data_IF_339192941009
#
_entry.id   IF_339192941009
#
_cell.length_a   1.000
_cell.length_b   1.000
_cell.length_c   1.000
_cell.angle_alpha   90.00
_cell.angle_beta   90.00
_cell.angle_gamma   90.00
#
_symmetry.space_group_name_H-M   'P 1'
#
loop_
_entity.id
_entity.type
_entity.pdbx_description
1 polymer ?
#
# COMPACT_ATOMS: atom_id res chain seq x y z
N UNK A 1 0.26 -57.05 0.58
CA UNK A 1 0.71 -56.86 1.98
C UNK A 1 1.79 -55.62 2.40
N UNK A 2 1.74 -54.35 3.38
CA UNK A 2 2.59 -53.52 3.09
C UNK A 2 1.58 -52.26 2.87
N UNK A 3 1.31 -52.13 4.64
CA UNK A 3 0.58 -50.73 4.45
C UNK A 3 1.31 -49.67 5.01
N UNK A 4 0.79 -48.53 5.44
CA UNK A 4 1.28 -47.37 6.11
C UNK A 4 1.34 -46.19 4.66
N UNK A 5 1.61 -44.55 5.07
CA UNK A 5 0.35 -44.00 6.18
C UNK A 5 0.28 -42.76 5.69
N UNK A 6 -1.11 -42.24 5.14
CA UNK A 6 -1.28 -41.17 4.94
C UNK A 6 -0.91 -39.95 6.14
N UNK A 7 -0.23 -39.24 6.33
CA UNK A 7 0.07 -37.74 6.50
C UNK A 7 -0.93 -36.98 5.44
N UNK A 8 -2.24 -36.47 6.49
CA UNK A 8 -3.01 -35.00 5.79
C UNK A 8 -1.81 -33.86 6.56
N UNK A 9 -1.11 -32.84 5.76
CA UNK A 9 -0.78 -31.43 6.14
C UNK A 9 -1.29 -30.28 5.45
N UNK A 10 -2.16 -29.40 5.88
CA UNK A 10 -3.52 -28.20 5.35
C UNK A 10 -2.58 -27.34 5.21
N UNK A 11 -2.87 -26.63 3.87
CA UNK A 11 -2.85 -25.52 3.75
C UNK A 11 -1.19 -24.57 3.26
N UNK A 12 -0.86 -23.88 2.26
CA UNK A 12 -0.26 -22.76 2.01
C UNK A 12 -0.64 -21.54 0.82
N UNK A 13 -0.75 -20.82 0.55
CA UNK A 13 -0.49 -20.12 -0.80
C UNK A 13 -1.04 -20.06 -1.97
N UNK A 14 -1.67 -19.27 -2.33
CA UNK A 14 -1.88 -18.03 -3.07
C UNK A 14 -1.48 -18.55 -4.74
N UNK A 15 -2.62 -19.45 -4.79
CA UNK A 15 -2.64 -20.35 -6.28
C UNK A 15 -3.84 -19.11 -7.02
N UNK A 16 -2.73 -18.08 -7.71
CA UNK A 16 -3.45 -17.96 -8.89
C UNK A 16 -2.74 -18.91 -10.00
N UNK A 17 -3.48 -19.88 -11.07
CA UNK A 17 -3.04 -20.42 -11.97
C UNK A 17 -2.05 -19.70 -13.29
N UNK A 18 -1.46 -20.11 -13.42
CA UNK A 18 -0.11 -19.88 -14.78
C UNK A 18 -0.90 -19.22 -16.29
N UNK A 19 -2.03 -19.63 -15.99
CA UNK A 19 -3.02 -19.55 -17.03
C UNK A 19 -3.71 -18.34 -17.24
N UNK A 20 -3.71 -17.67 -16.32
CA UNK A 20 -4.37 -16.10 -15.31
C UNK A 20 -3.34 -15.09 -16.03
N UNK A 21 -1.89 -15.16 -15.94
CA UNK A 21 -1.09 -14.29 -16.11
C UNK A 21 -0.93 -13.45 -17.20
N UNK A 22 -1.77 -14.12 -18.39
CA UNK A 22 -1.58 -13.94 -19.52
C UNK A 22 -2.79 -12.72 -19.91
N UNK A 23 -4.43 -13.44 -18.94
CA UNK A 23 -5.27 -12.40 -19.18
C UNK A 23 -5.46 -11.34 -18.96
N UNK A 24 -4.83 -11.22 -17.35
CA UNK A 24 -5.00 -9.86 -16.06
C UNK A 24 -4.14 -9.37 -16.68
N UNK A 25 -2.20 -9.25 -17.10
CA UNK A 25 -1.46 -8.79 -17.55
C UNK A 25 -1.59 -7.52 -19.13
N UNK A 26 -2.70 -8.29 -19.96
CA UNK A 26 -2.96 -7.68 -21.07
C UNK A 26 -4.15 -6.31 -21.16
N UNK A 27 -5.17 -6.90 -19.63
CA UNK A 27 -6.13 -5.70 -19.73
C UNK A 27 -5.28 -4.45 -18.28
N UNK A 28 -4.81 -5.01 -17.45
CA UNK A 28 -4.01 -4.15 -16.36
C UNK A 28 -2.86 -3.51 -17.13
N UNK A 29 -2.26 -3.65 -18.36
CA UNK A 29 -1.24 -3.02 -19.21
C UNK A 29 -2.19 -1.96 -19.65
N UNK A 30 -3.49 -2.33 -20.48
CA UNK A 30 -4.48 -1.44 -20.86
C UNK A 30 -5.03 -0.12 -20.11
N UNK A 31 -5.31 -0.95 -18.71
CA UNK A 31 -6.05 0.17 -17.30
C UNK A 31 -5.10 0.83 -16.65
N UNK A 32 -4.31 0.74 -16.62
CA UNK A 32 -2.70 1.71 -15.69
C UNK A 32 -2.75 2.42 -16.60
N UNK A 33 -2.59 2.43 -18.36
CA UNK A 33 -2.66 3.36 -19.63
C UNK A 33 -4.00 4.18 -19.59
N UNK A 34 -4.64 3.58 -19.20
CA UNK A 34 -6.11 4.15 -19.66
C UNK A 34 -6.67 5.04 -18.68
N UNK A 35 -6.16 5.22 -17.04
CA UNK A 35 -6.78 5.49 -15.89
C UNK A 35 -5.95 7.24 -16.51
N UNK A 36 -5.57 7.41 -17.05
CA UNK A 36 -4.72 9.10 -17.36
C UNK A 36 -4.32 9.58 -18.31
N UNK A 37 -5.23 9.05 -19.51
CA UNK A 37 -4.89 9.88 -21.10
C UNK A 37 -6.68 10.29 -21.36
N UNK A 38 -6.76 11.32 -21.72
CA UNK A 38 -7.64 12.23 -21.86
C UNK A 38 -8.82 11.49 -23.34
N UNK A 39 -7.92 10.35 -24.16
CA UNK A 39 -8.90 9.94 -25.25
C UNK A 39 -9.29 8.88 -25.14
N UNK A 40 -9.80 8.51 -23.66
CA UNK A 40 -10.58 6.61 -23.67
C UNK A 40 -11.66 7.02 -23.57
N UNK A 41 -12.69 8.55 -23.33
CA UNK A 41 -13.49 8.18 -22.78
C UNK A 41 -15.32 7.72 -23.55
N UNK A 42 -15.23 6.94 -25.26
CA UNK A 42 -16.52 6.52 -24.98
C UNK A 42 -16.72 5.46 -25.60
N UNK A 43 -15.48 4.64 -26.14
CA UNK A 43 -15.33 3.66 -26.69
C UNK A 43 -15.21 2.29 -25.67
N UNK A 44 -14.19 2.28 -24.64
CA UNK A 44 -13.55 1.42 -23.75
C UNK A 44 -14.55 1.43 -22.45
N UNK A 45 -14.97 2.69 -21.97
CA UNK A 45 -15.51 2.25 -20.97
C UNK A 45 -16.92 1.67 -21.19
N UNK A 46 -17.93 1.93 -22.29
CA UNK A 46 -19.05 0.97 -22.41
C UNK A 46 -18.60 -0.35 -22.54
N UNK A 47 -17.31 -0.55 -23.27
CA UNK A 47 -16.72 -2.16 -23.40
C UNK A 47 -16.68 -2.61 -22.20
N UNK A 48 -15.77 -1.78 -21.14
CA UNK A 48 -15.34 -2.14 -19.75
C UNK A 48 -16.92 -2.78 -19.06
N UNK A 49 -17.75 -1.62 -18.70
CA UNK A 49 -18.77 -2.08 -18.12
C UNK A 49 -19.81 -3.13 -19.05
N UNK A 50 -19.67 -3.14 -20.42
CA UNK A 50 -20.64 -4.48 -21.24
C UNK A 50 -19.31 -5.92 -21.18
N UNK A 51 -18.64 -5.76 -21.10
CA UNK A 51 -17.43 -6.60 -20.50
C UNK A 51 -17.34 -7.43 -19.12
N UNK A 52 -18.21 -6.57 -18.04
CA UNK A 52 -18.22 -6.72 -16.79
C UNK A 52 -19.63 -7.49 -16.86
N UNK A 53 -20.33 -6.40 -17.40
CA UNK A 53 -21.97 -7.71 -17.75
C UNK A 53 -22.06 -8.39 -17.65
N UNK A 54 -21.46 -8.76 -19.30
CA UNK A 54 -21.06 -10.17 -20.33
C UNK A 54 -20.15 -11.66 -19.04
N UNK A 55 -19.11 -11.05 -18.30
CA UNK A 55 -18.02 -11.89 -17.49
C UNK A 55 -19.43 -12.38 -16.44
N UNK A 56 -20.01 -11.70 -15.65
CA UNK A 56 -21.34 -11.82 -14.48
C UNK A 56 -22.08 -12.62 -14.75
N UNK A 57 -22.41 -12.84 -16.23
CA UNK A 57 -23.67 -13.76 -16.67
C UNK A 57 -22.84 -15.32 -16.80
N UNK A 58 -21.26 -14.70 -17.41
CA UNK A 58 -20.46 -16.09 -17.65
C UNK A 58 -19.91 -16.54 -16.42
N UNK A 59 -19.45 -15.52 -15.45
CA UNK A 59 -19.34 -16.38 -13.77
C UNK A 59 -20.40 -17.16 -12.93
N UNK A 60 -21.68 -17.54 -13.05
CA UNK A 60 -22.46 -18.27 -12.88
C UNK A 60 -22.48 -19.37 -12.68
N UNK A 61 -21.60 -19.91 -14.24
CA UNK A 61 -20.99 -21.41 -13.94
C UNK A 61 -19.79 -21.90 -13.39
N UNK A 62 -18.80 -21.08 -12.98
CA UNK A 62 -17.69 -21.29 -12.19
C UNK A 62 -17.97 -21.92 -11.05
N UNK A 63 -16.42 -22.69 -10.13
CA UNK A 63 -16.81 -22.95 -8.74
C UNK A 63 -16.62 -21.86 -8.01
N UNK A 64 -17.44 -22.21 -6.94
CA UNK A 64 -17.80 -21.06 -5.95
C UNK A 64 -16.55 -20.04 -5.71
N UNK A 65 -15.55 -20.30 -5.16
CA UNK A 65 -14.13 -19.64 -4.91
C UNK A 65 -13.95 -18.95 -5.91
N UNK A 66 -13.68 -19.03 -7.12
CA UNK A 66 -12.86 -18.52 -8.11
C UNK A 66 -13.95 -17.49 -8.64
N UNK A 67 -15.24 -17.68 -8.54
CA UNK A 67 -16.13 -16.59 -8.76
C UNK A 67 -16.09 -15.41 -7.84
N UNK A 68 -16.07 -15.95 -6.60
CA UNK A 68 -15.75 -15.11 -5.43
C UNK A 68 -14.99 -13.82 -5.66
N UNK A 69 -13.76 -14.45 -5.94
CA UNK A 69 -12.26 -13.91 -6.30
C UNK A 69 -12.82 -12.53 -7.38
N UNK A 70 -13.06 -13.48 -8.74
CA UNK A 70 -13.78 -12.11 -9.48
C UNK A 70 -14.62 -11.24 -8.74
N UNK A 71 -15.42 -11.47 -8.34
CA UNK A 71 -16.82 -11.09 -7.97
C UNK A 71 -16.03 -9.31 -7.25
N UNK A 72 -15.27 -9.91 -6.26
CA UNK A 72 -14.29 -8.95 -5.66
C UNK A 72 -13.59 -8.26 -6.11
N UNK A 73 -12.64 -8.60 -7.26
CA UNK A 73 -11.74 -7.87 -7.93
C UNK A 73 -13.23 -6.63 -8.70
N UNK A 74 -13.79 -7.45 -9.58
CA UNK A 74 -14.79 -6.62 -10.28
C UNK A 74 -15.50 -5.63 -9.52
N UNK A 75 -16.04 -5.31 -8.48
CA UNK A 75 -16.56 -4.75 -7.33
C UNK A 75 -15.43 -3.22 -6.63
N UNK A 76 -14.15 -4.26 -6.57
CA UNK A 76 -12.98 -2.94 -6.42
C UNK A 76 -13.16 -2.14 -7.53
N UNK A 77 -13.02 -2.55 -9.29
CA UNK A 77 -12.87 -1.56 -10.26
C UNK A 77 -14.17 -1.22 -9.92
N UNK A 78 -15.51 -1.44 -9.90
CA UNK A 78 -16.55 -0.78 -10.03
C UNK A 78 -16.78 0.10 -8.87
N UNK A 79 -16.00 0.07 -7.70
CA UNK A 79 -16.25 0.88 -6.65
C UNK A 79 -15.40 2.17 -7.15
N UNK A 80 -13.76 2.15 -7.90
CA UNK A 80 -12.92 3.21 -8.40
C UNK A 80 -13.46 3.81 -9.13
N UNK A 81 -14.13 2.74 -10.39
CA UNK A 81 -14.69 3.75 -11.62
C UNK A 81 -16.15 4.38 -11.27
N UNK A 82 -16.89 4.07 -10.04
CA UNK A 82 -17.80 4.92 -9.92
C UNK A 82 -16.91 6.42 -9.37
N UNK A 83 -16.03 5.95 -8.41
CA UNK A 83 -15.60 7.63 -7.94
C UNK A 83 -15.32 8.08 -9.03
N UNK A 84 -14.39 7.59 -9.69
CA UNK A 84 -13.76 8.50 -10.41
C UNK A 84 -14.90 9.21 -11.08
N UNK A 85 -15.59 8.61 -11.65
CA UNK A 85 -16.86 9.09 -12.47
C UNK A 85 -18.21 10.24 -11.63
N UNK A 86 -17.87 10.16 -10.70
CA UNK A 86 -18.30 11.49 -9.60
C UNK A 86 -17.63 12.15 -9.12
N UNK A 87 -16.00 12.25 -9.59
CA UNK A 87 -15.30 13.63 -9.41
C UNK A 87 -15.47 14.15 -10.80
N UNK A 88 -15.33 13.22 -12.10
CA UNK A 88 -14.91 13.87 -12.93
C UNK A 88 -16.52 14.54 -13.95
N UNK A 89 -17.89 13.98 -13.36
CA UNK A 89 -18.97 14.59 -14.20
C UNK A 89 -19.88 14.44 -13.15
N UNK A 90 -21.24 15.63 -13.23
CA UNK A 90 -22.22 15.53 -12.43
C UNK A 90 -23.32 14.22 -11.85
N UNK A 91 -23.59 14.09 -10.64
CA UNK A 91 -24.26 12.97 -10.73
C UNK A 91 -25.12 12.59 -11.64
N UNK A 92 -25.95 13.64 -12.58
CA UNK A 92 -26.97 12.98 -13.16
C UNK A 92 -26.76 12.73 -14.41
N UNK A 93 -25.16 12.78 -14.64
CA UNK A 93 -24.64 12.19 -16.45
C UNK A 93 -24.57 10.76 -16.41
N UNK A 94 -24.73 10.51 -17.63
CA UNK A 94 -25.06 9.04 -18.11
C UNK A 94 -24.10 8.52 -17.62
N UNK A 95 -22.71 8.27 -17.28
CA UNK A 95 -21.30 8.05 -16.97
C UNK A 95 -21.39 7.59 -15.41
N UNK A 96 -21.84 8.72 -14.58
CA UNK A 96 -21.93 8.30 -13.08
C UNK A 96 -23.09 7.75 -12.89
N UNK A 97 -24.31 7.13 -13.21
CA UNK A 97 -24.87 6.60 -13.28
C UNK A 97 -24.66 5.32 -13.98
N UNK A 98 -24.14 5.24 -15.18
CA UNK A 98 -23.73 3.80 -15.69
C UNK A 98 -22.63 2.95 -14.76
N UNK A 99 -21.89 3.96 -14.20
CA UNK A 99 -20.70 3.48 -13.21
C UNK A 99 -21.06 3.07 -11.78
N UNK A 100 -22.42 4.01 -11.08
CA UNK A 100 -23.18 3.32 -10.08
C UNK A 100 -24.17 2.07 -9.93
N UNK A 101 -24.91 1.65 -11.30
CA UNK A 101 -25.67 0.96 -11.33
C UNK A 101 -24.68 -0.36 -11.54
N UNK A 102 -24.05 -0.36 -12.69
CA UNK A 102 -23.09 -1.07 -12.05
C UNK A 102 -22.23 -1.68 -10.68
N UNK A 103 -21.65 -0.63 -10.04
CA UNK A 103 -21.28 -1.03 -8.35
C UNK A 103 -22.26 -1.74 -7.76
N UNK A 104 -23.44 -1.20 -8.00
CA UNK A 104 -24.97 -1.66 -7.29
C UNK A 104 -25.00 -3.00 -7.88
N UNK A 105 -25.01 -3.25 -8.82
CA UNK A 105 -25.38 -4.80 -9.51
C UNK A 105 -24.20 -6.21 -8.49
N UNK A 106 -22.74 -5.31 -8.62
CA UNK A 106 -21.89 -6.43 -8.25
C UNK A 106 -21.66 -6.35 -6.37
N UNK A 107 -22.14 -5.58 -6.15
CA UNK A 107 -22.38 -5.16 -4.83
C UNK A 107 -23.23 -6.30 -4.31
N UNK A 108 -24.73 -6.03 -4.96
CA UNK A 108 -25.67 -7.43 -4.45
C UNK A 108 -25.30 -8.82 -4.84
N UNK A 109 -25.02 -8.99 -5.83
CA UNK A 109 -24.27 -10.50 -5.76
C UNK A 109 -23.07 -10.64 -5.07
N UNK A 110 -22.49 -10.10 -4.29
CA UNK A 110 -21.32 -9.97 -3.36
C UNK A 110 -21.92 -10.12 -2.23
N UNK A 111 -23.27 -9.35 -1.84
CA UNK A 111 -23.81 -9.86 -0.90
C UNK A 111 -24.78 -11.11 -0.52
N UNK A 112 -25.31 -11.55 -2.20
CA UNK A 112 -25.93 -13.19 -2.10
C UNK A 112 -24.81 -13.91 -1.77
N UNK A 113 -23.49 -13.87 -1.91
CA UNK A 113 -22.26 -14.62 -1.70
C UNK A 113 -21.94 -14.81 -0.71
N UNK A 114 -22.04 -13.44 0.18
CA UNK A 114 -21.46 -13.51 2.07
C UNK A 114 -22.28 -13.39 2.85
N UNK A 115 -23.34 -14.24 2.41
CA UNK A 115 -24.94 -13.83 3.62
C UNK A 115 -24.67 -12.24 4.22
N UNK A 116 -25.14 -11.13 3.26
CA UNK A 116 -25.48 -10.04 3.38
C UNK A 116 -24.90 -9.03 3.89
N UNK A 117 -23.38 -9.36 4.17
CA UNK A 117 -22.15 -8.13 4.95
C UNK A 117 -21.19 -8.27 3.42
N UNK A 118 -20.72 -7.16 3.22
CA UNK A 118 -19.84 -6.68 2.14
C UNK A 118 -18.94 -5.52 3.50
N UNK A 119 -17.81 -5.52 3.04
CA UNK A 119 -16.53 -5.25 4.46
C UNK A 119 -15.55 -4.71 3.20
N UNK A 120 -15.21 -3.56 3.36
CA UNK A 120 -14.46 -3.12 2.39
C UNK A 120 -13.18 -1.97 3.31
N UNK A 121 -11.92 -3.09 3.95
CA UNK A 121 -11.14 -2.51 5.00
C UNK A 121 -9.96 -2.22 4.37
N UNK A 122 -9.13 -0.58 4.93
CA UNK A 122 -8.02 -0.76 4.64
C UNK A 122 -6.52 -1.12 5.98
N UNK A 123 -5.46 -1.96 5.76
CA UNK A 123 -4.55 -1.90 6.45
C UNK A 123 -3.23 -2.51 5.94
N UNK A 124 -2.20 -2.87 6.91
CA UNK A 124 -0.76 -2.94 6.88
C UNK A 124 -0.71 -4.03 5.72
N UNK A 125 -1.03 -4.59 4.69
CA UNK A 125 -0.61 -5.33 3.63
C UNK A 125 -1.86 -4.63 2.56
N UNK A 126 -2.32 -3.72 2.56
CA UNK A 126 -2.69 -3.16 1.74
C UNK A 126 -4.81 -3.03 1.66
N UNK A 127 -5.31 -3.21 0.71
CA UNK A 127 -6.86 -3.13 0.26
C UNK A 127 -7.46 -4.94 0.92
N UNK A 128 -8.25 -5.14 1.69
CA UNK A 128 -9.23 -6.64 2.13
C UNK A 128 -10.42 -5.93 1.77
N UNK A 129 -11.13 -7.49 1.00
CA UNK A 129 -12.74 -7.34 0.82
C UNK A 129 -13.08 -8.21 2.40
N UNK A 130 -13.68 -8.38 3.02
CA UNK A 130 -14.50 -9.71 3.84
C UNK A 130 -13.41 -10.23 5.04
N UNK A 131 -12.08 -9.35 4.85
CA UNK A 131 -11.28 -10.15 5.48
C UNK A 131 -10.32 -10.46 4.46
N UNK A 132 -10.15 -11.01 2.96
CA UNK A 132 -9.60 -11.43 2.09
C UNK A 132 -8.45 -10.13 1.46
N UNK A 133 -7.60 -10.58 1.50
CA UNK A 133 -6.23 -9.58 0.97
C UNK A 133 -6.47 -9.91 -0.54
N UNK A 134 -6.71 -8.51 -1.14
CA UNK A 134 -6.46 -8.15 -2.32
C UNK A 134 -4.71 -8.10 -2.90
N UNK A 135 -4.39 -7.96 -3.91
CA UNK A 135 -3.28 -8.25 -4.34
C UNK A 135 -2.57 -7.19 -4.52
N UNK A 136 -1.86 -6.37 -3.56
CA UNK A 136 -0.93 -5.35 -2.82
C UNK A 136 -0.53 -4.89 -4.63
N UNK A 137 0.15 -5.71 -5.80
CA UNK A 137 0.77 -4.97 -6.65
C UNK A 137 -0.13 -4.05 -7.64
N UNK A 138 -0.79 -4.39 -7.52
CA UNK A 138 -2.67 -3.59 -8.10
C UNK A 138 -2.23 -2.17 -8.21
N UNK A 139 -1.77 -1.50 -8.07
CA UNK A 139 -1.74 0.55 -8.67
C UNK A 139 -2.51 1.22 -7.76
N UNK A 140 -3.84 0.69 -8.66
CA UNK A 140 -4.98 1.33 -7.88
C UNK A 140 -5.99 1.19 -6.80
N UNK A 141 -5.87 -0.55 -6.45
CA UNK A 141 -6.33 -1.08 -5.34
C UNK A 141 -5.19 -0.38 -3.80
N UNK A 142 -4.01 0.10 -4.16
CA UNK A 142 -3.52 0.61 -2.99
C UNK A 142 -4.03 2.60 -2.95
N UNK A 143 -4.17 3.02 -4.37
CA UNK A 143 -4.56 4.20 -4.16
C UNK A 143 -6.21 4.35 -3.31
N UNK A 144 -7.10 3.49 -3.68
CA UNK A 144 -8.11 3.08 -2.83
C UNK A 144 -7.98 3.48 -1.36
N UNK A 145 -6.72 2.49 -0.96
CA UNK A 145 -6.88 2.48 0.48
C UNK A 145 -6.18 3.72 1.13
N UNK A 146 -5.24 4.76 0.14
CA UNK A 146 -5.11 6.08 0.39
C UNK A 146 -6.01 6.80 0.50
N UNK A 147 -7.05 6.81 -0.76
CA UNK A 147 -8.28 7.83 -0.12
C UNK A 147 -9.11 7.59 0.95
N UNK A 148 -9.02 6.05 1.53
CA UNK A 148 -10.12 6.03 2.56
C UNK A 148 -9.06 6.78 4.09
N UNK A 149 -7.74 6.46 3.61
CA UNK A 149 -7.22 6.76 4.67
C UNK A 149 -7.26 8.06 5.05
N UNK A 150 -6.84 8.99 3.86
CA UNK A 150 -6.81 10.46 3.66
C UNK A 150 -8.49 11.30 4.13
N UNK A 151 -9.61 10.12 4.08
CA UNK A 151 -11.05 10.53 4.87
C UNK A 151 -10.89 9.99 6.58
N UNK A 152 -9.94 9.63 7.14
CA UNK A 152 -9.60 8.70 8.25
C UNK A 152 -10.44 7.63 8.73
N UNK A 153 -10.93 6.95 7.25
CA UNK A 153 -12.09 5.34 7.34
C UNK A 153 -10.77 4.59 6.86
N UNK A 154 -11.14 3.51 8.12
CA UNK A 154 -10.07 2.47 8.21
C UNK A 154 -11.22 1.30 7.56
N UNK A 155 -12.36 1.17 7.30
CA UNK A 155 -13.24 0.09 6.64
C UNK A 155 -14.96 1.07 6.00
N UNK A 156 -15.75 0.61 5.60
CA UNK A 156 -16.23 1.18 5.16
C UNK A 156 -17.35 -1.11 4.72
N UNK A 157 -18.78 -0.28 5.63
CA UNK A 157 -19.45 -1.80 5.95
C UNK A 157 -20.61 -1.44 4.76
N UNK A 158 -20.65 -2.23 3.46
CA UNK A 158 -22.04 -2.35 2.95
C UNK A 158 -23.02 -3.29 3.57
N UNK A 159 -24.11 -3.24 4.12
CA UNK A 159 -24.83 -3.97 4.49
C UNK A 159 -25.65 -4.44 3.34
N UNK A 160 -26.92 -5.41 3.11
CA UNK A 160 -28.48 -5.63 2.86
C UNK A 160 -29.09 -4.79 3.05
N UNK A 161 -29.73 -4.70 1.53
CA UNK A 161 -30.89 -3.75 1.28
C UNK A 161 -30.57 -2.41 1.33
N UNK A 162 -29.27 -2.32 1.17
CA UNK A 162 -29.01 -0.83 0.27
C UNK A 162 -29.32 -0.56 -1.00
N UNK A 163 -29.45 0.66 -0.89
CA UNK A 163 -30.91 1.32 -2.07
C UNK A 163 -29.77 2.30 -2.94
N UNK A 164 -29.79 2.08 -4.09
CA UNK A 164 -29.42 3.08 -5.20
C UNK A 164 -29.10 4.30 -5.06
N UNK A 165 -29.97 4.92 -3.97
CA UNK A 165 -29.82 6.13 -3.87
C UNK A 165 -29.00 6.42 -2.52
N UNK A 166 -29.17 5.55 -1.87
CA UNK A 166 -27.58 5.81 -0.91
C UNK A 166 -26.62 5.49 -1.79
N UNK A 167 -26.35 4.43 -2.22
CA UNK A 167 -24.91 4.13 -2.87
C UNK A 167 -24.77 6.11 -4.07
N UNK A 168 -25.64 6.26 -4.58
CA UNK A 168 -25.23 7.56 -4.98
C UNK A 168 -25.39 8.39 -4.13
N UNK A 169 -25.45 9.12 -2.98
CA UNK A 169 -24.88 9.85 -1.81
C UNK A 169 -23.54 9.32 -1.29
N UNK A 170 -23.50 8.23 -1.00
CA UNK A 170 -21.85 8.15 -0.35
C UNK A 170 -20.98 8.29 -1.75
N UNK A 171 -21.29 8.07 -3.32
CA UNK A 171 -19.94 8.39 -4.39
C UNK A 171 -20.28 10.02 -4.48
N UNK A 172 -21.20 10.37 -3.73
CA UNK A 172 -21.32 11.80 -4.10
C UNK A 172 -20.10 12.67 -2.94
N UNK A 173 -20.16 12.02 -1.66
CA UNK A 173 -19.48 12.27 -0.56
C UNK A 173 -17.89 12.01 -1.12
N UNK A 174 -17.38 11.10 -1.57
CA UNK A 174 -16.14 10.17 -2.21
C UNK A 174 -15.72 11.30 -3.43
N UNK A 175 -16.96 11.93 -3.98
CA UNK A 175 -16.36 13.53 -4.83
C UNK A 175 -15.50 14.64 -4.26
N UNK A 176 -15.94 14.49 -3.12
CA UNK A 176 -15.09 15.57 -2.29
C UNK A 176 -14.15 15.25 -2.22
N UNK A 177 -13.34 17.12 -1.70
CA UNK A 177 -12.08 16.76 -1.40
C UNK A 177 -11.68 15.88 0.32
N UNK A 178 -10.95 15.36 0.11
CA UNK A 178 -11.37 14.69 1.65
C UNK A 178 -10.59 15.54 2.39
N UNK A 179 -10.20 16.50 2.98
CA UNK A 179 -10.15 17.78 3.62
C UNK A 179 -11.60 18.53 4.17
N UNK A 180 -12.39 18.52 2.82
CA UNK A 180 -14.28 19.14 2.97
C UNK A 180 -14.52 18.24 3.28
N UNK A 181 -14.63 16.85 3.33
CA UNK A 181 -15.01 15.68 4.58
C UNK A 181 -15.05 15.69 5.80
N UNK A 182 -13.87 16.16 5.94
CA UNK A 182 -13.15 16.26 7.56
C UNK A 182 -13.62 17.27 8.30
N UNK A 183 -13.64 18.76 7.56
CA UNK A 183 -14.48 19.74 7.68
C UNK A 183 -15.69 19.87 8.23
N UNK A 184 -16.19 18.60 7.99
CA UNK A 184 -17.42 18.64 7.83
C UNK A 184 -18.16 17.30 8.61
N UNK A 185 -17.23 16.98 9.26
CA UNK A 185 -17.18 16.06 10.87
C UNK A 185 -16.97 14.48 10.41
N UNK A 186 -16.62 14.25 8.97
CA UNK A 186 -16.27 13.14 8.18
C UNK A 186 -17.31 11.99 7.24
N UNK A 187 -17.20 11.33 6.79
CA UNK A 187 -17.85 10.54 5.92
C UNK A 187 -19.14 9.76 6.79
N UNK A 188 -19.09 9.42 8.13
CA UNK A 188 -19.75 9.48 9.37
C UNK A 188 -20.98 10.06 9.18
N UNK A 189 -21.06 11.12 9.52
CA UNK A 189 -21.81 12.63 10.17
C UNK A 189 -22.54 12.14 8.73
N UNK A 190 -21.69 12.43 7.52
CA UNK A 190 -22.71 13.26 6.19
C UNK A 190 -23.62 11.86 6.00
N UNK A 191 -23.09 10.78 6.00
CA UNK A 191 -23.88 9.64 5.64
C UNK A 191 -25.00 9.87 6.66
N UNK A 192 -24.78 9.44 8.07
CA UNK A 192 -26.31 9.78 8.88
C UNK A 192 -27.31 11.15 8.23
N UNK A 193 -26.83 12.28 8.10
CA UNK A 193 -27.25 13.16 7.75
C UNK A 193 -28.59 13.39 6.45
N UNK A 194 -27.55 12.53 5.71
CA UNK A 194 -28.61 11.88 4.39
C UNK A 194 -29.40 10.99 4.13
N UNK A 195 -29.50 10.13 5.53
CA UNK A 195 -30.29 9.01 5.81
C UNK A 195 -29.77 8.10 5.15
N UNK A 196 -28.17 7.96 4.93
CA UNK A 196 -27.94 6.48 4.51
C UNK A 196 -27.84 5.70 5.87
N UNK A 197 -28.30 4.65 5.44
CA UNK A 197 -28.22 3.30 6.79
C UNK A 197 -27.28 1.83 6.73
N UNK A 198 -27.38 1.73 5.15
CA UNK A 198 -26.79 0.53 4.53
C UNK A 198 -25.33 0.59 4.62
N UNK A 199 -24.29 1.98 4.53
CA UNK A 199 -23.04 2.15 4.20
C UNK A 199 -23.12 2.76 5.70
N UNK A 200 -21.63 1.87 6.24
CA UNK A 200 -21.46 2.66 7.68
C UNK A 200 -19.74 2.30 7.35
N UNK A 201 -19.20 3.43 7.54
CA UNK A 201 -18.16 3.53 7.62
C UNK A 201 -17.46 3.69 9.49
N UNK A 202 -16.19 2.46 9.25
CA UNK A 202 -15.63 2.90 10.74
C UNK A 202 -14.58 3.55 10.40
N UNK A 203 -14.81 4.72 10.99
CA UNK A 203 -13.80 5.78 11.13
C UNK A 203 -12.44 5.04 11.82
N UNK A 204 -11.17 5.81 11.57
CA UNK A 204 -9.79 5.29 12.40
C UNK A 204 -9.90 6.43 13.65
N UNK A 205 -10.05 5.57 14.64
CA UNK A 205 -10.27 5.68 16.05
C UNK A 205 -8.84 6.41 16.60
N UNK A 206 -8.54 7.73 16.24
CA UNK A 206 -7.06 7.78 17.18
C UNK A 206 -7.80 8.63 18.22
N UNK A 207 -7.72 7.22 19.15
CA UNK A 207 -7.83 7.51 20.64
C UNK A 207 -7.33 8.50 20.96
N UNK A 208 -7.30 9.81 21.43
CA UNK A 208 -6.56 10.42 22.33
C UNK A 208 -6.43 9.95 23.63
N UNK A 209 -4.75 9.22 23.64
CA UNK A 209 -4.49 8.46 24.93
C UNK A 209 -5.34 7.65 25.48
N UNK A 210 -4.66 6.23 25.19
CA UNK A 210 -4.44 5.05 26.53
C UNK A 210 -2.72 4.72 26.57
N UNK A 211 -2.38 5.10 27.79
CA UNK A 211 -0.78 4.61 27.52
C UNK A 211 -1.05 3.17 27.51
N UNK A 212 -0.75 2.43 26.43
CA UNK A 212 -0.26 0.90 26.46
C UNK A 212 1.10 0.88 25.71
N UNK A 213 1.85 0.12 25.83
CA UNK A 213 3.03 -0.25 25.35
C UNK A 213 2.81 -0.80 24.06
N UNK A 214 2.62 0.01 22.61
CA UNK A 214 3.29 0.03 21.63
C UNK A 214 4.68 0.83 21.26
N UNK A 215 5.80 0.30 21.04
CA UNK A 215 6.99 0.81 21.42
C UNK A 215 7.30 1.88 20.42
N UNK A 216 6.26 1.82 19.26
CA UNK A 216 6.42 3.00 18.09
C UNK A 216 4.93 3.97 18.53
N UNK A 217 5.61 5.20 18.28
CA UNK A 217 4.37 6.04 18.23
C UNK A 217 4.19 6.02 17.05
N UNK A 218 2.50 6.54 17.06
CA UNK A 218 1.95 6.82 15.68
C UNK A 218 2.32 8.34 14.70
N UNK A 219 3.28 9.06 15.30
CA UNK A 219 3.90 9.70 14.39
C UNK A 219 4.98 9.07 13.51
N UNK A 220 5.22 8.10 13.95
CA UNK A 220 6.68 7.10 12.98
C UNK A 220 6.48 6.15 12.22
N UNK A 221 4.92 5.72 12.52
CA UNK A 221 4.35 5.29 11.09
C UNK A 221 4.06 5.45 10.25
N UNK A 222 3.47 7.05 10.33
CA UNK A 222 2.97 7.72 9.11
C UNK A 222 4.32 8.65 8.29
N UNK A 223 5.38 8.39 9.02
CA UNK A 223 6.56 9.21 8.67
C UNK A 223 7.21 7.60 7.90
N UNK A 224 7.11 6.65 8.10
CA UNK A 224 7.31 5.33 7.54
C UNK A 224 7.03 5.08 6.25
N UNK A 225 5.36 5.41 6.06
CA UNK A 225 4.50 4.49 4.94
C UNK A 225 4.59 5.50 4.21
N UNK A 226 5.23 7.14 4.72
CA UNK A 226 5.00 8.33 3.59
C UNK A 226 6.76 7.98 2.71
N UNK A 227 8.02 7.43 3.83
CA UNK A 227 8.97 7.34 3.62
C UNK A 227 9.05 6.18 2.12
N UNK A 228 8.26 4.96 2.08
CA UNK A 228 8.26 3.99 1.62
C UNK A 228 7.67 4.62 0.37
N UNK A 229 6.19 5.15 0.22
CA UNK A 229 5.96 6.08 -1.18
C UNK A 229 7.02 6.55 -1.62
N UNK A 230 8.09 7.56 -0.61
CA UNK A 230 8.80 8.47 -1.80
C UNK A 230 9.66 7.31 -2.40
N UNK A 231 10.41 6.04 -1.66
CA UNK A 231 11.37 4.98 -2.04
C UNK A 231 10.84 4.57 -3.19
N UNK A 232 9.47 4.03 -3.33
CA UNK A 232 8.92 3.22 -4.30
C UNK A 232 8.81 4.05 -5.43
N UNK A 233 8.30 5.56 -5.53
CA UNK A 233 7.93 6.33 -6.54
C UNK A 233 8.80 7.31 -7.16
N UNK A 234 9.59 7.56 -6.02
CA UNK A 234 10.35 8.60 -7.09
C UNK A 234 11.62 8.13 -7.38
N UNK A 235 12.38 6.81 -7.68
CA UNK A 235 13.17 6.47 -8.47
C UNK A 235 13.12 6.36 -9.79
N UNK A 236 11.52 6.04 -10.09
CA UNK A 236 10.72 5.76 -11.33
C UNK A 236 10.53 6.94 -12.12
N UNK A 237 10.12 7.84 -12.28
CA UNK A 237 9.18 8.87 -12.38
C UNK A 237 9.81 10.16 -12.46
N UNK A 238 9.89 10.68 -13.64
CA UNK A 238 10.02 12.07 -13.56
C UNK A 238 9.39 13.24 -13.14
N UNK A 239 10.26 14.11 -12.46
CA UNK A 239 9.53 14.99 -12.14
C UNK A 239 7.36 14.89 -11.95
N UNK A 240 7.06 14.99 -11.06
CA UNK A 240 5.79 15.42 -10.82
C UNK A 240 4.26 14.58 -9.86
N UNK A 241 4.74 14.05 -9.60
CA UNK A 241 4.15 13.44 -7.49
C UNK A 241 4.63 13.74 -6.93
N UNK A 242 4.10 15.36 -6.52
CA UNK A 242 4.25 15.85 -5.36
C UNK A 242 2.53 14.87 -4.52
N UNK A 243 3.35 14.93 -3.19
CA UNK A 243 2.00 14.98 -2.10
C UNK A 243 1.36 15.72 -1.93
N UNK A 244 0.06 16.14 -2.11
CA UNK A 244 -0.87 16.90 -1.95
C UNK A 244 -0.71 18.21 -1.92
N UNK A 245 0.79 18.15 -1.13
CA UNK A 245 0.98 19.77 -0.48
C UNK A 245 2.14 20.67 -1.31
N UNK A 246 2.65 19.89 -2.69
CA UNK A 246 3.52 20.06 -3.19
C UNK A 246 5.08 19.93 -2.97
N UNK A 247 5.26 19.28 -1.98
CA UNK A 247 6.65 18.76 -1.74
C UNK A 247 7.41 17.86 -2.67
N UNK A 248 8.80 17.29 -2.89
CA UNK A 248 9.01 16.68 -3.51
C UNK A 248 9.36 15.56 -2.88
N UNK A 249 9.39 14.17 -3.49
CA UNK A 249 9.82 12.77 -2.79
C UNK A 249 11.08 13.20 -1.93
N UNK A 250 11.66 13.90 -2.79
CA UNK A 250 13.62 13.75 -2.02
C UNK A 250 13.15 15.06 -1.01
N UNK A 251 12.51 16.03 -1.19
CA UNK A 251 12.11 17.05 0.11
C UNK A 251 11.88 16.23 1.63
N UNK A 252 10.64 15.03 1.41
CA UNK A 252 10.12 14.35 2.34
C UNK A 252 11.18 13.29 2.57
N UNK A 253 12.43 12.64 1.84
CA UNK A 253 13.28 11.70 1.79
C UNK A 253 14.85 12.61 2.72
N UNK A 254 14.46 13.68 2.51
CA UNK A 254 15.49 14.34 3.43
C UNK A 254 15.14 15.09 4.91
N UNK A 255 13.56 15.01 5.05
CA UNK A 255 13.65 15.18 6.33
C UNK A 255 12.96 14.14 7.15
N UNK A 256 12.92 13.22 6.34
CA UNK A 256 12.82 11.69 7.24
C UNK A 256 14.46 11.34 7.90
N UNK A 257 15.42 11.78 6.97
CA UNK A 257 16.64 11.34 7.53
C UNK A 257 17.25 12.78 8.44
N UNK A 258 16.58 13.50 8.48
CA UNK A 258 16.92 14.44 9.53
C UNK A 258 16.63 13.47 11.07
N UNK A 259 16.37 12.62 10.90
CA UNK A 259 16.24 12.22 12.45
C UNK A 259 17.06 10.62 12.26
N UNK A 260 18.18 10.34 12.16
CA UNK A 260 18.98 8.87 12.44
C UNK A 260 18.51 8.23 13.14
N UNK A 261 18.01 8.41 14.15
CA UNK A 261 17.04 7.10 15.18
C UNK A 261 16.17 6.52 14.59
N UNK A 262 14.74 7.61 14.22
CA UNK A 262 14.11 7.14 13.55
C UNK A 262 14.11 6.25 12.20
N UNK A 263 15.37 6.64 11.27
CA UNK A 263 15.44 6.28 9.96
C UNK A 263 16.07 4.69 10.52
N UNK A 264 17.00 4.44 11.52
CA UNK A 264 17.13 3.25 11.79
C UNK A 264 16.12 2.26 12.46
N UNK A 265 15.21 2.82 13.06
CA UNK A 265 14.16 2.36 13.32
C UNK A 265 13.08 1.54 12.33
N UNK A 266 13.24 2.29 11.38
CA UNK A 266 12.71 2.20 9.91
C UNK A 266 13.22 0.98 9.08
N UNK A 267 14.73 1.20 9.32
CA UNK A 267 15.43 0.19 8.68
C UNK A 267 15.31 -1.36 9.43
N UNK A 268 15.24 -1.05 10.89
CA UNK A 268 15.07 -2.15 11.40
C UNK A 268 13.11 -2.95 11.54
N UNK A 269 12.44 -2.46 11.21
CA UNK A 269 10.77 -2.66 11.03
C UNK A 269 11.17 -3.38 9.39
N UNK A 270 11.66 -3.28 8.28
CA UNK A 270 11.77 -3.46 7.28
C UNK A 270 11.88 -5.31 7.54
N UNK A 271 12.64 -5.46 8.36
CA UNK A 271 12.98 -6.49 8.77
C UNK A 271 12.15 -7.81 9.51
N UNK A 272 11.41 -6.97 10.52
CA UNK A 272 10.58 -7.40 11.41
C UNK A 272 9.10 -8.02 11.15
N UNK A 273 9.01 -7.30 9.22
CA UNK A 273 8.08 -7.86 8.70
C UNK A 273 8.05 -8.85 7.84
N UNK A 274 9.36 -9.33 7.89
CA UNK A 274 9.89 -10.18 6.89
C UNK A 274 11.23 -11.56 7.57
N UNK A 275 10.60 -11.53 8.77
CA UNK A 275 10.87 -12.71 9.75
C UNK A 275 11.55 -14.05 9.60
N UNK A 276 10.91 -14.70 8.24
CA UNK A 276 11.05 -15.60 7.42
C UNK A 276 12.28 -15.38 5.98
N UNK A 277 12.78 -14.44 5.64
CA UNK A 277 13.27 -14.35 4.52
C UNK A 277 15.09 -14.17 4.97
N UNK A 278 15.48 -14.87 3.97
CA UNK A 278 17.07 -15.03 4.14
C UNK A 278 17.39 -13.79 3.37
N UNK A 279 17.12 -12.64 3.06
CA UNK A 279 17.27 -11.57 1.91
C UNK A 279 17.13 -10.44 2.88
N UNK A 280 16.73 -10.32 3.77
CA UNK A 280 16.61 -9.12 4.66
C UNK A 280 16.99 -8.03 4.95
N UNK A 281 18.38 -8.47 4.77
CA UNK A 281 19.70 -7.32 4.71
C UNK A 281 19.77 -6.49 3.41
N UNK A 282 19.10 -7.08 2.11
CA UNK A 282 18.75 -6.92 0.80
C UNK A 282 18.01 -5.67 0.89
N UNK A 283 16.88 -5.46 1.73
CA UNK A 283 15.65 -4.84 1.33
C UNK A 283 16.54 -3.49 2.51
N UNK A 284 17.23 -3.68 3.53
CA UNK A 284 18.04 -2.32 4.15
C UNK A 284 18.82 -1.95 2.84
N UNK A 285 19.83 -2.22 2.73
CA UNK A 285 20.59 -1.97 1.41
C UNK A 285 20.05 -1.16 0.55
N UNK A 286 19.02 -1.77 -0.15
CA UNK A 286 17.93 -1.36 -1.01
C UNK A 286 17.29 0.33 -0.62
N UNK A 287 16.83 0.07 0.61
CA UNK A 287 16.91 1.37 0.84
C UNK A 287 17.44 2.56 1.06
N UNK A 288 18.08 2.47 2.06
CA UNK A 288 19.49 2.81 2.08
C UNK A 288 20.14 3.42 0.16
N UNK A 289 20.18 2.81 -0.64
CA UNK A 289 20.88 3.28 -2.01
C UNK A 289 19.65 3.74 -2.70
N UNK A 290 18.62 3.27 -2.75
CA UNK A 290 17.63 4.35 -3.09
C UNK A 290 17.11 5.59 -2.40
N UNK A 291 17.22 6.41 -1.12
CA UNK A 291 17.17 6.86 -0.51
C UNK A 291 18.46 8.31 -0.66
N UNK A 292 19.86 7.75 -0.81
CA UNK A 292 20.71 7.93 -1.21
C UNK A 292 20.56 8.77 -2.74
N UNK A 293 20.15 7.57 -3.55
CA UNK A 293 20.42 8.21 -5.28
C UNK A 293 19.20 9.12 -5.16
N UNK A 294 17.79 9.08 -4.34
CA UNK A 294 16.94 10.00 -5.13
C UNK A 294 17.42 11.55 -4.51
N UNK A 295 18.01 11.69 -2.62
CA UNK A 295 19.13 12.65 -2.04
C UNK A 295 19.58 13.18 -3.12
N UNK A 296 20.94 12.49 -3.66
CA UNK A 296 21.67 12.87 -4.74
C UNK A 296 21.49 13.17 -5.99
N UNK A 297 20.47 12.95 -6.15
CA UNK A 297 19.96 13.24 -8.05
C UNK A 297 18.87 14.06 -7.73
N UNK A 298 18.31 14.49 -7.05
CA UNK A 298 17.19 15.63 -6.74
C UNK A 298 17.24 16.83 -5.78
N UNK A 299 17.86 16.47 -4.88
CA UNK A 299 18.71 17.46 -3.99
C UNK A 299 20.06 17.35 -3.53
N UNK A 300 20.79 17.61 -4.64
CA UNK A 300 22.35 17.48 -4.20
C UNK A 300 22.91 18.51 -3.22
N UNK A 301 22.08 19.32 -2.68
CA UNK A 301 22.65 20.46 -2.00
C UNK A 301 22.18 19.47 -0.63
N UNK A 302 21.68 19.07 -0.29
CA UNK A 302 21.45 17.99 0.85
C UNK A 302 22.05 16.66 1.05
N UNK A 303 22.50 16.41 -0.12
CA UNK A 303 23.76 15.27 -0.38
C UNK A 303 24.66 14.97 1.35
N UNK A 304 25.39 15.89 1.56
CA UNK A 304 26.26 15.68 2.39
C UNK A 304 25.63 15.50 4.20
N UNK A 305 24.78 16.24 3.82
CA UNK A 305 24.03 16.00 5.58
C UNK A 305 23.35 14.96 5.79
N UNK A 306 22.39 14.18 4.52
CA UNK A 306 21.65 13.38 4.46
C UNK A 306 22.67 11.78 4.50
N UNK A 307 23.53 12.25 3.90
CA UNK A 307 24.87 10.68 4.20
C UNK A 307 25.20 10.84 5.67
N UNK A 308 25.52 11.84 6.15
CA UNK A 308 26.01 11.61 7.71
C UNK A 308 24.82 10.98 8.38
N UNK A 309 23.82 11.62 8.22
CA UNK A 309 22.18 10.96 9.11
C UNK A 309 21.88 9.42 8.83
N UNK A 310 22.34 8.87 7.06
CA UNK A 310 22.05 7.41 7.47
C UNK A 310 23.37 7.04 7.33
N UNK A 311 24.90 7.36 7.62
CA UNK A 311 25.65 6.96 8.36
C UNK A 311 25.40 6.46 9.93
N UNK A 312 24.76 7.43 10.80
CA UNK A 312 24.54 7.57 11.76
C UNK A 312 23.37 6.51 12.26
N UNK A 313 21.86 6.61 11.12
CA UNK A 313 21.50 6.03 11.13
C UNK A 313 21.98 3.98 10.76
N UNK A 314 22.51 3.93 10.37
CA UNK A 314 23.26 2.63 9.96
C UNK A 314 24.30 2.03 11.38
N UNK A 315 25.13 2.63 12.08
CA UNK A 315 25.47 3.09 13.29
C UNK A 315 24.15 2.56 14.36
N UNK A 316 23.32 3.22 14.40
CA UNK A 316 22.06 2.96 15.73
C UNK A 316 21.45 1.69 14.98
N UNK A 317 21.47 1.18 13.77
CA UNK A 317 21.27 -0.71 13.78
C UNK A 317 21.09 -1.56 15.16
N UNK A 318 20.65 -2.50 15.53
CA UNK A 318 20.71 -3.39 15.88
C UNK A 318 22.35 -3.92 15.50
N UNK A 319 23.33 -4.68 16.12
CA UNK A 319 24.33 -5.14 16.01
C UNK A 319 24.67 -5.79 15.26
N UNK A 320 23.51 -7.06 14.91
CA UNK A 320 23.30 -7.72 13.95
C UNK A 320 23.30 -7.37 12.35
N UNK A 321 22.35 -6.50 12.74
CA UNK A 321 21.71 -5.64 10.85
C UNK A 321 22.86 -5.09 10.31
N UNK A 322 23.39 -4.30 11.68
CA UNK A 322 24.81 -3.30 10.89
C UNK A 322 25.72 -4.38 10.31
N UNK A 323 26.30 -4.97 11.30
CA UNK A 323 27.12 -5.92 10.57
C UNK A 323 27.38 -6.76 9.38
N UNK A 324 26.11 -7.26 9.29
CA UNK A 324 25.42 -7.73 7.69
C UNK A 324 25.52 -6.58 6.61
N UNK A 325 24.98 -5.68 6.98
CA UNK A 325 24.46 -4.34 6.25
C UNK A 325 26.28 -4.23 5.60
N UNK A 326 27.22 -4.05 6.46
CA UNK A 326 28.59 -3.92 6.13
C UNK A 326 29.12 -4.61 5.63
N UNK A 327 28.86 -6.01 5.58
CA UNK A 327 29.22 -7.11 4.92
C UNK A 327 29.24 -6.83 3.62
N UNK A 328 27.70 -6.41 3.30
CA UNK A 328 26.95 -6.65 1.57
C UNK A 328 27.72 -5.10 1.12
N UNK A 329 28.53 -4.11 2.00
CA UNK A 329 28.71 -2.77 1.61
C UNK A 329 30.29 -3.62 1.39
N UNK A 330 30.79 -3.95 1.86
CA UNK A 330 32.08 -4.23 1.35
C UNK A 330 32.42 -5.19 0.15
N UNK A 331 31.53 -6.17 0.59
CA UNK A 331 31.46 -7.39 -0.69
C UNK A 331 31.00 -6.61 -2.05
N UNK A 332 30.45 -5.15 -2.17
CA UNK A 332 29.84 -4.88 -3.28
C UNK A 332 30.66 -3.76 -4.55
N UNK A 333 32.49 -4.56 -4.34
CA UNK A 333 33.29 -2.94 -4.55
C UNK A 333 33.52 -3.69 -6.05
N UNK A 334 32.73 -3.23 -6.80
CA UNK A 334 32.73 -2.75 -8.38
C UNK A 334 32.29 -1.91 -9.22
N UNK A 335 32.09 -0.95 -7.77
CA UNK A 335 31.67 0.76 -8.39
C UNK A 335 31.20 1.20 -7.58
N UNK A 336 31.39 2.74 -7.79
CA UNK A 336 31.26 3.64 -6.66
C UNK A 336 29.75 3.88 -5.77
N UNK A 337 29.46 3.13 -5.00
CA UNK A 337 28.20 2.62 -4.66
C UNK A 337 27.38 3.93 -3.90
N UNK A 338 26.48 4.50 -3.90
CA UNK A 338 25.55 5.20 -2.76
C UNK A 338 26.02 4.47 -0.92
N UNK A 339 25.81 3.25 -1.13
CA UNK A 339 26.14 2.55 0.11
C UNK A 339 27.63 2.88 0.88
N UNK A 340 28.91 2.71 -0.25
CA UNK A 340 29.54 2.75 -0.05
C UNK A 340 30.24 4.57 0.17
N UNK A 341 29.52 4.94 -0.04
CA UNK A 341 29.64 6.81 0.40
C UNK A 341 29.21 6.91 1.69
N UNK A 342 27.53 6.33 2.04
CA UNK A 342 27.30 6.09 3.52
C UNK A 342 28.54 5.46 4.68
N UNK A 343 28.64 4.09 3.70
CA UNK A 343 30.08 3.81 5.02
C UNK A 343 31.16 4.52 5.29
N UNK A 344 31.86 4.81 4.05
CA UNK A 344 32.83 6.25 4.26
C UNK A 344 32.37 7.20 5.54
N UNK A 345 31.39 7.80 5.25
CA UNK A 345 30.81 8.72 6.08
C UNK A 345 30.62 8.31 7.76
N UNK A 346 31.15 7.11 7.89
CA UNK A 346 31.41 6.65 9.75
C UNK A 346 31.85 7.36 10.74
N UNK A 347 31.99 7.57 11.92
CA UNK A 347 32.72 8.45 12.29
C UNK A 347 33.63 7.68 12.88
N UNK A 348 35.46 7.85 13.27
CA UNK A 348 36.10 7.29 13.53
C UNK A 348 35.54 6.23 15.19
N UNK A 349 35.01 6.50 15.63
CA UNK A 349 34.71 6.59 17.41
C UNK A 349 33.30 5.32 17.01
N UNK A 350 32.84 5.64 15.97
CA UNK A 350 31.33 4.67 15.35
C UNK A 350 32.38 3.22 14.75
N UNK A 351 33.17 3.55 14.06
CA UNK A 351 34.13 2.57 13.37
C UNK A 351 34.59 1.46 14.29
N UNK A 352 35.27 2.70 15.03
CA UNK A 352 35.88 1.52 16.61
C UNK A 352 35.10 0.92 17.36
N UNK A 353 33.88 1.37 17.66
CA UNK A 353 32.61 0.69 18.93
C UNK A 353 32.41 -0.38 17.21
N UNK A 354 32.04 -0.39 16.43
CA UNK A 354 31.58 -1.65 15.42
C UNK A 354 32.57 -2.48 15.50
N UNK A 355 33.59 -2.02 15.46
CA UNK A 355 34.89 -3.48 15.29
C UNK A 355 35.24 -3.97 16.65
N UNK A 356 34.85 -3.10 17.70
CA UNK A 356 34.89 -4.19 19.21
C UNK A 356 33.50 -5.02 19.49
N UNK A 357 32.64 -4.50 18.83
CA UNK A 357 31.27 -5.39 18.94
C UNK A 357 31.47 -6.65 17.98
N UNK A 358 32.27 -6.32 16.67
CA UNK A 358 32.34 -7.82 16.36
C UNK A 358 33.24 -8.86 16.86
N UNK A 359 34.81 -7.94 17.14
CA UNK A 359 35.43 -8.86 17.68
C UNK A 359 34.95 -9.57 18.79
N UNK A 360 33.95 -9.05 19.81
CA UNK A 360 33.56 -9.72 20.93
C UNK A 360 32.37 -10.37 21.06
N UNK A 361 31.86 -10.63 19.57
CA UNK A 361 31.24 -11.61 19.81
C UNK A 361 31.68 -12.82 19.30
N UNK A 362 33.20 -12.71 18.50
CA UNK A 362 33.93 -14.18 17.75
C UNK A 362 34.12 -14.82 19.04
N UNK A 363 34.50 -13.99 20.26
CA UNK A 363 35.15 -14.84 21.51
C UNK A 363 34.48 -15.21 21.79
N UNK A 364 33.01 -15.17 22.08
CA UNK A 364 31.82 -15.83 22.69
C UNK A 364 31.39 -16.80 21.84
N UNK A 365 31.08 -17.25 20.59
CA UNK A 365 30.84 -18.50 20.32
C UNK A 365 31.90 -19.29 19.94
N UNK A 366 33.40 -19.43 20.12
CA UNK A 366 34.29 -20.22 20.19
C UNK A 366 34.65 -20.86 21.86
N UNK A 367 33.67 -20.62 22.86
CA UNK A 367 34.15 -21.39 23.68
C UNK A 367 32.65 -21.78 24.39
#
# INVERSE_FOLDING_TARGET
MGCGTVRHLVYNDSYIPEKYKCCSAGLEVAWNAALFRDDWLTASFTKTVRGLMNDLTVQKNQPNEERLVHLQYDWLRGFIGAMSAFQLYPPVHPKAQAALDLLLQVTLALHEAYDGELSLSYGEKGVLINNFSIDPTITAFHRLGEELHNRHIHSLIFSQGMERAELEKCMTFFSLPAQRVIERGGLALLLEETGVHHIRPAMLRYAERSTQKDDLGTPDRVLFARMEECLLYGAGRGNGMGSGNGESAAEVVVAFLENPKITARYLEQKITATETNPNFVGEVVAALEKAGTLVYTKNPAAWNQSKQNMAEALYLLSPVLREKTLEVACRKSTGSSVLEEIVAALQPDQIASILTDTLTRDYTQDG
#
